data_IF_501318779392
#
_entry.id   IF_501318779392
#
_cell.length_a   1.000
_cell.length_b   1.000
_cell.length_c   1.000
_cell.angle_alpha   90.00
_cell.angle_beta   90.00
_cell.angle_gamma   90.00
#
_symmetry.space_group_name_H-M   'P 1'
#
loop_
_entity.id
_entity.type
_entity.pdbx_description
1 polymer ?
#
# COMPACT_ATOMS: atom_id res chain seq x y z
N UNK A 1 17.94 -7.11 1.01
CA UNK A 1 17.04 -8.10 0.00
C UNK A 1 16.26 -9.31 0.88
N UNK A 2 15.27 -10.05 0.53
CA UNK A 2 14.85 -10.70 1.60
C UNK A 2 15.11 -11.73 0.88
N UNK A 3 15.15 -13.43 1.90
CA UNK A 3 15.35 -14.67 0.94
C UNK A 3 14.20 -14.91 0.53
N UNK A 4 14.14 -15.41 -0.80
CA UNK A 4 12.89 -15.77 -1.38
C UNK A 4 13.55 -17.09 -2.31
N UNK A 5 13.70 -18.48 -1.28
CA UNK A 5 13.41 -19.68 -1.98
C UNK A 5 12.20 -20.91 -1.53
N UNK A 6 11.17 -20.96 -2.22
CA UNK A 6 9.74 -21.10 -2.54
C UNK A 6 10.27 -23.14 -2.24
N UNK A 7 10.97 -23.43 -3.08
CA UNK A 7 12.11 -24.39 -3.48
C UNK A 7 12.22 -25.34 -2.39
N UNK A 8 12.64 -24.75 -1.60
CA UNK A 8 13.60 -25.24 -0.23
C UNK A 8 12.75 -25.66 0.49
N UNK A 9 11.56 -24.55 0.38
CA UNK A 9 10.46 -25.19 1.08
C UNK A 9 9.22 -25.90 0.68
N UNK A 10 9.73 -26.99 -0.32
CA UNK A 10 8.36 -27.35 -1.36
C UNK A 10 7.74 -26.66 -1.85
N UNK A 11 7.43 -25.13 -1.95
CA UNK A 11 6.67 -24.24 -2.65
C UNK A 11 6.57 -23.85 -3.87
N UNK A 12 5.41 -23.93 -4.61
CA UNK A 12 5.75 -23.34 -6.12
C UNK A 12 5.16 -21.65 -6.11
N UNK A 13 5.31 -20.77 -6.90
CA UNK A 13 5.05 -19.15 -7.04
C UNK A 13 3.97 -19.59 -8.78
N UNK A 14 2.65 -20.00 -8.00
CA UNK A 14 1.40 -19.69 -9.27
C UNK A 14 0.92 -18.86 -9.49
N UNK A 15 1.21 -17.85 -10.72
CA UNK A 15 0.80 -16.23 -11.48
C UNK A 15 -0.35 -17.18 -12.30
N UNK A 16 -1.73 -16.02 -12.37
CA UNK A 16 -2.58 -16.33 -12.83
C UNK A 16 -2.98 -15.02 -13.37
N UNK A 17 -2.70 -14.91 -14.78
CA UNK A 17 -3.11 -13.43 -15.37
C UNK A 17 -4.44 -13.75 -15.77
N UNK A 18 -5.88 -12.55 -15.27
CA UNK A 18 -6.85 -12.55 -15.41
C UNK A 18 -7.17 -11.92 -17.15
N UNK A 19 -5.98 -11.68 -18.18
CA UNK A 19 -6.24 -11.00 -19.29
C UNK A 19 -7.36 -10.32 -19.85
N UNK A 20 -7.48 -9.72 -18.53
CA UNK A 20 -8.48 -7.95 -18.94
C UNK A 20 -7.13 -7.48 -19.37
N UNK A 21 -7.74 -6.61 -20.65
CA UNK A 21 -6.81 -5.28 -21.22
C UNK A 21 -7.78 -4.17 -20.76
N UNK A 22 -7.02 -3.21 -19.58
CA UNK A 22 -7.42 -2.17 -19.24
C UNK A 22 -7.12 -1.12 -20.31
N UNK A 23 -7.33 -0.58 -20.85
CA UNK A 23 -6.50 0.71 -21.77
C UNK A 23 -5.72 1.44 -20.84
N UNK A 24 -4.18 1.44 -21.48
CA UNK A 24 -2.99 2.21 -20.59
C UNK A 24 -3.10 3.74 -20.99
N UNK A 25 -3.92 4.39 -19.32
CA UNK A 25 -4.63 5.66 -19.66
C UNK A 25 -5.56 5.41 -19.05
N UNK A 26 -6.37 4.97 -17.94
CA UNK A 26 -7.50 4.99 -16.99
C UNK A 26 -6.50 5.81 -16.10
N UNK A 27 -7.44 7.26 -15.80
CA UNK A 27 -6.76 7.91 -14.61
C UNK A 27 -6.98 7.51 -13.67
N UNK A 28 -7.50 6.11 -13.06
CA UNK A 28 -7.64 5.73 -11.79
C UNK A 28 -5.93 5.71 -11.39
N UNK A 29 -5.07 5.44 -11.85
CA UNK A 29 -3.46 5.21 -11.29
C UNK A 29 -3.23 6.65 -11.03
N UNK A 30 -3.96 7.80 -11.71
CA UNK A 30 -3.17 9.51 -11.23
C UNK A 30 -4.18 9.90 -10.29
N UNK A 31 -5.22 9.23 -10.18
CA UNK A 31 -6.35 9.75 -9.33
C UNK A 31 -5.35 8.83 -7.81
N UNK A 32 -5.42 7.80 -7.67
CA UNK A 32 -4.68 7.09 -6.53
C UNK A 32 -3.48 7.79 -5.92
N UNK A 33 -2.63 8.47 -7.04
CA UNK A 33 -1.16 8.94 -7.08
C UNK A 33 -1.45 10.22 -6.31
N UNK A 34 -2.35 10.84 -6.87
CA UNK A 34 -2.70 12.44 -6.21
C UNK A 34 -3.84 12.76 -5.00
N UNK A 35 -4.40 10.90 -4.22
CA UNK A 35 -4.92 10.66 -3.56
C UNK A 35 -4.31 10.39 -2.07
N UNK A 36 -2.77 9.94 -2.76
CA UNK A 36 -1.92 9.49 -1.85
C UNK A 36 -0.67 10.86 -1.45
N UNK A 37 -0.43 11.61 -2.46
CA UNK A 37 0.08 12.58 -2.00
C UNK A 37 -0.62 13.85 -1.53
N UNK A 38 -2.17 13.65 -1.55
CA UNK A 38 -3.20 14.83 -0.67
C UNK A 38 -3.06 14.19 0.61
N UNK A 39 -2.99 12.72 0.85
CA UNK A 39 -3.36 12.54 2.50
C UNK A 39 -1.76 12.89 2.87
N UNK A 40 -0.51 12.41 2.09
CA UNK A 40 0.56 13.03 2.86
C UNK A 40 0.82 14.53 3.36
N UNK A 41 0.54 14.98 2.58
CA UNK A 41 0.31 16.60 2.72
C UNK A 41 -0.49 16.75 3.58
N UNK A 42 -1.85 16.31 3.70
CA UNK A 42 -2.61 16.74 5.22
C UNK A 42 -2.11 16.11 6.10
N UNK A 43 -1.53 15.21 6.67
CA UNK A 43 -0.66 14.35 7.67
C UNK A 43 0.61 15.13 7.90
N UNK A 44 1.32 15.83 7.19
CA UNK A 44 2.63 16.86 7.51
C UNK A 44 3.24 15.60 6.93
N UNK A 45 3.62 15.00 6.60
CA UNK A 45 4.61 13.79 6.56
C UNK A 45 5.45 13.71 5.14
N UNK A 46 6.85 13.39 4.60
CA UNK A 46 7.21 13.39 3.48
C UNK A 46 6.15 12.46 2.28
N UNK A 47 6.30 11.19 3.07
CA UNK A 47 5.24 10.06 2.40
C UNK A 47 5.01 9.25 3.42
N UNK A 48 3.74 8.76 3.13
CA UNK A 48 2.55 7.92 3.62
C UNK A 48 3.68 6.93 4.54
N UNK A 49 4.77 6.26 3.82
CA UNK A 49 5.03 5.63 4.48
C UNK A 49 5.82 5.76 6.22
N UNK A 50 6.02 7.17 6.17
CA UNK A 50 6.37 7.67 7.69
C UNK A 50 5.07 7.98 8.48
N UNK A 51 4.18 7.67 8.36
CA UNK A 51 2.93 7.41 9.29
C UNK A 51 3.00 5.97 10.21
N UNK A 52 3.46 6.07 11.23
CA UNK A 52 3.65 4.79 11.93
C UNK A 52 2.04 3.95 12.18
N UNK A 53 2.52 2.63 11.51
CA UNK A 53 1.32 1.85 11.63
C UNK A 53 0.25 1.53 13.19
N UNK A 54 0.69 2.17 14.16
CA UNK A 54 0.20 1.92 15.38
C UNK A 54 -0.70 3.22 15.60
N UNK A 55 -0.77 4.62 15.14
CA UNK A 55 -0.78 5.47 15.12
C UNK A 55 -1.78 5.86 14.28
N UNK A 56 -2.13 4.76 13.02
CA UNK A 56 -3.07 4.67 11.77
C UNK A 56 -4.33 5.53 12.30
N UNK A 57 -4.94 4.84 13.40
CA UNK A 57 -6.14 5.38 13.69
C UNK A 57 -6.56 6.73 13.83
N UNK A 58 -5.52 7.63 14.60
CA UNK A 58 -5.53 8.86 15.01
C UNK A 58 -5.30 9.77 13.73
N UNK A 59 -4.12 9.03 13.33
CA UNK A 59 -4.03 10.08 11.49
C UNK A 59 -5.47 9.99 10.60
N UNK A 60 -6.04 8.94 10.83
CA UNK A 60 -6.86 9.06 10.14
C UNK A 60 -8.19 9.73 10.41
N UNK A 61 -8.33 9.73 11.59
CA UNK A 61 -9.28 11.03 12.29
C UNK A 61 -8.84 12.30 11.72
N UNK A 62 -7.71 12.73 11.64
CA UNK A 62 -7.34 14.14 10.91
C UNK A 62 -7.52 14.48 9.43
N UNK A 63 -8.23 13.21 8.81
CA UNK A 63 -8.55 13.42 7.15
C UNK A 63 -10.02 13.16 7.32
N UNK A 64 -11.06 14.08 6.67
CA UNK A 64 -12.28 14.48 6.43
C UNK A 64 -12.71 13.41 5.01
N UNK A 65 -11.70 13.84 3.82
CA UNK A 65 -12.54 12.95 2.81
C UNK A 65 -11.95 11.51 2.95
N UNK A 66 -12.95 10.56 2.83
CA UNK A 66 -13.14 9.55 2.95
C UNK A 66 -12.28 8.75 1.69
N UNK A 67 -12.04 9.13 0.51
CA UNK A 67 -11.01 8.83 -0.85
C UNK A 67 -9.81 9.13 -0.30
N UNK A 68 -9.31 10.17 0.63
CA UNK A 68 -7.75 10.12 0.65
C UNK A 68 -7.71 9.22 1.93
N UNK A 69 -8.77 9.11 3.10
CA UNK A 69 -8.04 7.93 4.20
C UNK A 69 -8.49 6.63 3.82
N UNK A 70 -8.92 6.05 2.49
CA UNK A 70 -8.93 4.92 1.95
C UNK A 70 -7.56 5.15 1.27
N UNK A 71 -6.61 5.80 0.54
CA UNK A 71 -5.40 5.24 0.06
C UNK A 71 -4.64 5.42 1.49
N UNK A 72 -4.66 6.78 2.32
CA UNK A 72 -3.81 6.33 3.79
C UNK A 72 -3.66 5.26 4.41
N UNK A 73 -5.05 4.69 4.67
CA UNK A 73 -5.15 2.94 5.24
C UNK A 73 -4.71 2.18 4.42
N UNK A 74 -4.61 2.61 3.02
CA UNK A 74 -4.39 0.80 2.24
C UNK A 74 -2.86 1.34 2.56
N UNK A 75 -2.26 1.87 1.99
CA UNK A 75 -0.61 2.09 2.32
C UNK A 75 0.20 1.71 3.69
N UNK A 76 -0.29 2.59 4.53
CA UNK A 76 0.20 2.34 5.92
C UNK A 76 -0.30 0.69 6.63
N UNK A 77 -1.03 -0.13 6.23
CA UNK A 77 -1.58 -1.00 6.30
C UNK A 77 -0.91 -2.15 5.15
N UNK A 78 -0.31 -1.60 4.32
CA UNK A 78 0.30 -2.35 2.98
C UNK A 78 1.75 -2.67 3.08
N UNK A 79 2.44 -1.23 4.18
CA UNK A 79 3.92 -1.66 4.26
C UNK A 79 3.55 -2.19 5.97
N UNK A 80 2.94 -2.40 6.81
CA UNK A 80 3.05 -3.30 7.78
C UNK A 80 2.89 -4.83 7.37
N UNK A 81 2.30 -4.98 6.94
CA UNK A 81 1.81 -6.63 6.08
C UNK A 81 2.86 -6.86 5.01
N UNK A 82 3.89 -6.04 4.39
CA UNK A 82 5.48 -6.35 3.60
C UNK A 82 6.22 -6.63 4.83
N UNK A 83 6.46 -5.96 6.00
CA UNK A 83 7.39 -5.98 7.16
C UNK A 83 7.05 -6.81 7.88
N UNK A 84 5.54 -7.55 8.26
CA UNK A 84 5.22 -8.34 8.60
C UNK A 84 6.01 -9.87 8.09
N UNK A 85 5.45 -10.20 6.80
CA UNK A 85 5.90 -11.07 5.86
C UNK A 85 7.32 -11.32 5.43
N UNK A 86 8.38 -9.75 5.42
CA UNK A 86 9.51 -9.88 5.66
C UNK A 86 10.03 -10.47 6.92
N UNK A 87 9.95 -10.35 8.09
CA UNK A 87 10.20 -10.83 9.42
C UNK A 87 9.72 -12.45 9.54
N UNK A 88 9.02 -13.11 8.74
CA UNK A 88 8.74 -14.37 8.69
C UNK A 88 9.65 -15.26 7.24
N UNK A 89 9.86 -15.12 6.56
CA UNK A 89 10.90 -15.22 5.50
C UNK A 89 12.65 -15.23 6.06
#
# INVERSE_FOLDING_TARGET
QVPFDLSAHGLDLLVFDTRVQHALGDGAYAERRAGCEEGARLLGVGQLRDVPFETLPQALEKLEDERVRRYVRHVVTEDERVETVARLL
#
